data_IF_969126753102
#
_entry.id   IF_969126753102
#
_cell.length_a   1.000
_cell.length_b   1.000
_cell.length_c   1.000
_cell.angle_alpha   90.00
_cell.angle_beta   90.00
_cell.angle_gamma   90.00
#
_symmetry.space_group_name_H-M   'P 1'
#
loop_
_entity.id
_entity.type
_entity.pdbx_description
1 polymer ?
#
# COMPACT_ATOMS: atom_id res chain seq x y z
N UNK A 1 -7.88 19.16 17.05
CA UNK A 1 -9.00 18.93 16.19
C UNK A 1 -9.04 17.39 15.98
N UNK A 2 -10.18 16.85 15.98
CA UNK A 2 -10.48 15.54 16.04
C UNK A 2 -11.26 14.97 14.61
N UNK A 3 -10.61 14.72 13.91
CA UNK A 3 -10.74 14.48 12.39
C UNK A 3 -11.75 12.76 12.42
N UNK A 4 -12.67 12.73 11.49
CA UNK A 4 -13.68 11.42 11.21
C UNK A 4 -13.57 11.01 9.91
N UNK A 5 -13.16 10.11 9.42
CA UNK A 5 -13.30 9.64 7.95
C UNK A 5 -14.52 9.05 7.56
N UNK A 6 -14.93 9.47 6.66
CA UNK A 6 -16.40 9.10 6.06
C UNK A 6 -15.88 8.43 4.30
N UNK A 7 -15.64 7.12 4.40
CA UNK A 7 -15.14 7.03 3.01
C UNK A 7 -16.21 5.39 2.50
N UNK A 8 -16.14 5.11 1.31
CA UNK A 8 -17.15 4.20 1.04
C UNK A 8 -16.32 2.51 0.77
N UNK A 9 -14.91 2.50 1.30
CA UNK A 9 -14.17 1.38 1.66
C UNK A 9 -13.64 1.36 2.72
N UNK A 10 -13.87 -0.17 2.93
CA UNK A 10 -13.41 -0.96 4.63
C UNK A 10 -12.27 -1.36 4.45
N UNK A 11 -11.55 -1.19 3.32
CA UNK A 11 -9.49 -1.23 3.33
C UNK A 11 -8.87 -0.89 4.55
N UNK A 12 -8.36 -1.59 4.96
CA UNK A 12 -7.50 -1.43 6.02
C UNK A 12 -6.01 -0.86 6.10
N UNK A 13 -5.57 -1.14 5.07
CA UNK A 13 -4.65 0.11 4.78
C UNK A 13 -4.90 1.56 4.85
N UNK A 14 -6.15 1.75 4.63
CA UNK A 14 -6.64 3.52 4.40
C UNK A 14 -6.81 3.46 5.38
N UNK A 15 -7.92 2.48 6.41
CA UNK A 15 -8.32 2.32 8.30
C UNK A 15 -7.37 2.84 8.86
N UNK A 16 -6.12 2.12 8.67
CA UNK A 16 -4.39 2.08 9.11
C UNK A 16 -3.91 3.58 9.21
N UNK A 17 -3.37 3.95 7.72
CA UNK A 17 -2.93 5.10 7.50
C UNK A 17 -4.07 6.37 8.05
N UNK A 18 -5.24 6.40 8.37
CA UNK A 18 -6.01 7.50 8.53
C UNK A 18 -5.64 7.13 10.40
N UNK A 19 -5.82 6.31 11.02
CA UNK A 19 -5.26 6.43 12.44
C UNK A 19 -4.01 6.78 12.61
N UNK A 20 -3.13 6.21 11.96
CA UNK A 20 -1.68 6.80 12.08
C UNK A 20 -1.63 8.18 11.61
N UNK A 21 -2.30 8.53 11.00
CA UNK A 21 -2.26 10.53 10.98
C UNK A 21 -3.43 11.04 11.80
N UNK A 22 -3.68 10.01 12.99
CA UNK A 22 -4.41 10.87 14.05
C UNK A 22 -5.73 10.91 14.20
N UNK A 23 -7.10 10.17 13.02
CA UNK A 23 -8.27 9.88 12.84
C UNK A 23 -8.62 9.36 14.32
N UNK A 24 -9.95 10.18 14.74
CA UNK A 24 -10.56 9.73 16.06
C UNK A 24 -11.60 8.89 15.86
N UNK A 25 -11.85 8.73 14.46
CA UNK A 25 -13.04 7.37 13.64
C UNK A 25 -13.10 7.11 12.33
N UNK A 26 -13.49 6.06 11.88
CA UNK A 26 -13.85 5.79 10.82
C UNK A 26 -14.85 5.13 10.39
N UNK A 27 -15.70 5.74 9.61
CA UNK A 27 -17.13 5.29 9.33
C UNK A 27 -17.62 4.99 7.52
N UNK A 28 -18.29 3.94 7.46
CA UNK A 28 -18.48 3.59 6.54
C UNK A 28 -19.65 4.85 5.63
N UNK A 29 -19.39 5.16 4.62
CA UNK A 29 -20.89 6.08 3.65
C UNK A 29 -22.38 5.50 3.79
N UNK A 30 -22.41 4.22 4.34
CA UNK A 30 -23.69 3.68 4.21
C UNK A 30 -24.41 3.68 5.45
N UNK A 31 -23.53 5.08 6.32
CA UNK A 31 -24.04 5.25 7.68
C UNK A 31 -25.55 6.05 7.24
N UNK A 32 -26.58 6.28 8.14
CA UNK A 32 -27.56 6.94 8.12
C UNK A 32 -27.70 7.87 8.47
N UNK A 33 -28.20 9.24 7.75
CA UNK A 33 -27.69 10.84 8.42
C UNK A 33 -27.52 11.12 9.98
N UNK A 34 -28.80 10.08 10.49
CA UNK A 34 -28.60 10.54 11.93
C UNK A 34 -27.57 9.88 12.95
N UNK A 35 -26.87 9.13 12.10
CA UNK A 35 -26.21 7.84 13.06
C UNK A 35 -24.94 8.95 12.73
N UNK A 36 -24.60 9.33 11.79
CA UNK A 36 -23.43 10.51 11.36
C UNK A 36 -23.46 11.49 12.39
N UNK A 37 -24.45 12.15 12.07
CA UNK A 37 -24.42 12.96 13.39
C UNK A 37 -24.10 12.74 14.72
N UNK A 38 -24.58 11.67 15.00
CA UNK A 38 -24.14 11.28 16.46
C UNK A 38 -22.74 10.70 15.74
N UNK A 39 -21.81 10.59 15.54
CA UNK A 39 -20.77 9.73 15.21
C UNK A 39 -19.87 11.33 15.11
N UNK A 40 -20.22 12.50 15.01
CA UNK A 40 -19.26 13.50 14.64
C UNK A 40 -19.60 13.97 16.35
N UNK A 41 -20.82 14.09 16.55
CA UNK A 41 -20.52 14.58 18.47
C UNK A 41 -19.97 13.86 19.26
N UNK A 42 -19.71 12.36 19.28
CA UNK A 42 -19.27 11.84 20.03
C UNK A 42 -17.78 12.47 19.90
N UNK A 43 -17.14 12.33 18.42
CA UNK A 43 -15.74 12.54 18.13
C UNK A 43 -15.50 13.99 18.65
N UNK A 44 -16.50 14.88 18.26
CA UNK A 44 -16.36 16.34 19.11
C UNK A 44 -15.91 16.43 20.44
N UNK A 45 -16.87 16.09 21.36
CA UNK A 45 -16.61 15.35 22.59
C UNK A 45 -15.49 14.32 23.45
N UNK A 46 -14.24 14.47 22.31
CA UNK A 46 -13.21 13.81 22.64
C UNK A 46 -13.28 12.61 22.56
N UNK A 47 -14.37 11.54 22.46
CA UNK A 47 -14.19 10.23 22.19
C UNK A 47 -13.58 9.78 20.79
N UNK A 48 -13.44 8.53 21.25
CA UNK A 48 -12.53 7.80 19.94
C UNK A 48 -13.86 6.86 19.22
N UNK A 49 -14.32 7.18 18.02
CA UNK A 49 -15.06 5.55 17.65
C UNK A 49 -14.73 4.43 17.02
N UNK A 50 -13.21 4.37 17.25
CA UNK A 50 -12.41 2.94 16.66
C UNK A 50 -13.00 1.63 17.69
N UNK A 51 -14.12 0.60 16.73
CA UNK A 51 -14.26 -0.28 17.29
C UNK A 51 -12.66 -0.99 18.19
N UNK A 52 -13.28 -1.80 18.90
CA UNK A 52 -12.26 -2.54 19.56
C UNK A 52 -11.53 -3.49 19.06
N UNK A 53 -11.97 -3.91 17.88
CA UNK A 53 -11.48 -5.00 16.83
C UNK A 53 -10.94 -4.14 15.56
N UNK A 54 -10.94 -3.14 15.19
CA UNK A 54 -10.26 -2.47 14.54
C UNK A 54 -8.81 -1.88 15.20
N UNK A 55 -8.86 -1.72 16.67
CA UNK A 55 -7.42 -1.16 17.47
C UNK A 55 -6.88 -2.17 17.54
N UNK A 56 -7.25 -3.33 17.78
CA UNK A 56 -6.31 -4.77 18.28
C UNK A 56 -6.17 -4.99 16.48
N UNK A 57 -6.52 -4.91 15.30
CA UNK A 57 -5.79 -5.04 14.24
C UNK A 57 -4.77 -4.04 13.83
N UNK A 58 -5.25 -2.93 13.99
CA UNK A 58 -3.83 -1.67 13.86
C UNK A 58 -2.63 -2.36 15.08
N UNK A 59 -2.64 -2.30 16.00
CA UNK A 59 -2.14 -2.50 17.16
C UNK A 59 -0.89 -3.98 16.73
N UNK A 60 -1.90 -4.74 16.34
CA UNK A 60 -1.23 -6.32 15.37
C UNK A 60 -0.27 -6.14 14.48
N UNK A 61 -0.78 -4.67 13.50
CA UNK A 61 0.45 -4.53 12.17
C UNK A 61 1.14 -3.68 12.82
N UNK A 62 1.48 -2.69 13.56
CA UNK A 62 2.22 -1.96 14.40
C UNK A 62 3.39 -2.81 15.21
N UNK A 63 3.12 -4.36 15.21
CA UNK A 63 3.54 -5.06 16.09
C UNK A 63 4.72 -6.03 15.21
N UNK A 64 4.01 -6.23 14.00
CA UNK A 64 4.24 -7.10 12.98
C UNK A 64 4.98 -6.53 11.68
N UNK A 65 4.82 -5.47 11.88
CA UNK A 65 5.53 -4.64 10.69
C UNK A 65 4.09 -4.24 9.47
N UNK A 66 4.69 -3.19 8.31
CA UNK A 66 3.75 -3.43 7.28
C UNK A 66 3.73 -4.67 6.15
N UNK A 67 2.72 -5.15 5.95
CA UNK A 67 2.20 -6.52 5.70
C UNK A 67 3.33 -6.61 3.86
N UNK A 68 4.75 -6.46 3.99
CA UNK A 68 5.32 -6.33 2.52
C UNK A 68 4.94 -7.93 2.08
N UNK A 69 4.98 -8.18 0.82
CA UNK A 69 4.52 -9.16 0.29
C UNK A 69 5.81 -10.01 0.10
N UNK A 70 5.21 -11.54 0.42
CA UNK A 70 6.77 -12.10 0.84
C UNK A 70 7.49 -12.43 -0.64
N UNK A 71 7.08 -12.50 -1.88
CA UNK A 71 7.25 -12.11 -2.81
C UNK A 71 8.32 -10.58 -3.07
N UNK A 72 7.91 -9.76 -2.80
CA UNK A 72 8.72 -8.54 -2.83
C UNK A 72 9.62 -8.41 -1.49
N UNK A 73 9.22 -9.59 -0.56
CA UNK A 73 10.35 -9.44 0.36
C UNK A 73 12.08 -10.24 -0.53
N UNK A 74 11.68 -11.19 -1.36
CA UNK A 74 12.62 -11.77 -2.03
C UNK A 74 13.74 -10.93 -2.79
N UNK A 75 12.89 -9.58 -3.40
CA UNK A 75 14.16 -8.80 -4.35
C UNK A 75 15.12 -8.05 -3.58
N UNK A 76 15.89 -7.98 -3.95
CA UNK A 76 17.22 -7.66 -3.16
C UNK A 76 16.81 -5.84 -4.08
N UNK A 77 17.42 -4.79 -2.96
CA UNK A 77 17.33 -3.20 -3.54
C UNK A 77 17.62 -2.84 -4.82
N UNK A 78 18.74 -3.66 -5.54
CA UNK A 78 18.56 -3.05 -7.19
C UNK A 78 17.57 -3.72 -7.62
N UNK A 79 17.07 -4.82 -7.49
CA UNK A 79 15.39 -5.86 -8.24
C UNK A 79 14.46 -4.75 -8.16
N UNK A 80 14.48 -4.20 -6.57
CA UNK A 80 13.24 -3.30 -6.59
C UNK A 80 13.09 -2.17 -6.85
N UNK A 81 14.47 -1.47 -7.44
CA UNK A 81 14.67 -0.35 -8.04
C UNK A 81 14.13 -0.25 -10.14
N UNK A 82 14.50 -1.63 -10.32
CA UNK A 82 14.59 -1.51 -11.48
C UNK A 82 13.11 -2.00 -11.97
N UNK A 83 12.17 -2.76 -10.91
CA UNK A 83 11.27 -3.32 -11.06
C UNK A 83 10.01 -1.85 -10.87
N UNK A 84 10.64 -0.99 -10.13
CA UNK A 84 10.08 0.31 -10.22
C UNK A 84 9.96 0.91 -11.57
N UNK A 85 10.95 1.13 -11.85
CA UNK A 85 11.82 1.40 -13.50
C UNK A 85 10.35 0.68 -14.92
N UNK A 86 10.98 -0.59 -14.06
CA UNK A 86 9.28 -1.16 -14.97
C UNK A 86 7.98 -0.34 -15.43
N UNK A 87 7.77 -0.85 -13.74
CA UNK A 87 6.28 0.07 -13.37
C UNK A 87 6.41 1.70 -14.90
N UNK A 88 7.55 2.13 -14.47
CA UNK A 88 7.24 3.57 -14.78
C UNK A 88 7.24 3.91 -16.65
N UNK A 89 7.57 2.59 -17.39
CA UNK A 89 7.12 2.17 -18.37
C UNK A 89 8.78 2.33 -19.05
N UNK A 90 9.94 2.34 -18.63
CA UNK A 90 11.02 2.21 -18.98
C UNK A 90 11.66 1.15 -19.78
N UNK A 91 12.04 1.22 -21.10
CA UNK A 91 12.71 0.08 -21.82
C UNK A 91 14.15 -0.36 -21.07
N UNK A 92 14.69 -1.46 -21.04
CA UNK A 92 15.96 -2.07 -20.40
C UNK A 92 17.03 -1.05 -20.90
N UNK A 93 16.92 -0.48 -22.04
CA UNK A 93 18.23 0.42 -22.80
C UNK A 93 18.34 1.86 -21.93
N UNK A 94 16.60 2.19 -20.99
CA UNK A 94 16.90 3.72 -20.73
C UNK A 94 17.26 3.06 -19.16
N UNK A 95 16.45 2.44 -18.69
CA UNK A 95 16.98 1.57 -17.41
C UNK A 95 19.01 1.50 -17.24
N UNK A 96 19.11 0.78 -17.92
CA UNK A 96 20.44 0.69 -18.16
C UNK A 96 21.66 2.08 -18.59
N UNK A 97 20.81 2.80 -19.05
CA UNK A 97 21.15 4.43 -18.78
C UNK A 97 21.48 4.96 -17.85
N UNK A 98 20.22 4.77 -17.14
CA UNK A 98 20.16 5.64 -15.74
C UNK A 98 20.63 4.73 -14.66
N UNK A 99 21.16 3.89 -14.67
CA UNK A 99 21.36 2.60 -13.67
C UNK A 99 23.04 2.55 -13.60
N UNK A 100 23.38 3.39 -15.00
CA UNK A 100 24.95 2.73 -15.18
C UNK A 100 25.54 1.30 -15.64
N UNK A 101 24.48 0.65 -15.99
CA UNK A 101 24.25 -0.78 -16.52
C UNK A 101 23.78 -0.92 -18.28
N UNK A 102 24.87 -2.67 -18.16
CA UNK A 102 24.46 -2.56 -19.51
C UNK A 102 23.10 -3.00 -20.19
N UNK A 103 22.13 -2.81 -21.00
CA UNK A 103 20.80 -3.53 -21.22
C UNK A 103 21.00 -5.11 -21.53
N UNK A 104 21.88 -5.49 -21.47
CA UNK A 104 22.52 -7.14 -21.39
C UNK A 104 21.67 -7.39 -19.54
N UNK A 105 22.96 -6.69 -18.93
CA UNK A 105 22.87 -6.49 -17.58
C UNK A 105 21.46 -6.48 -16.95
N UNK A 106 20.72 -5.30 -17.69
CA UNK A 106 18.76 -5.12 -17.07
C UNK A 106 18.12 -6.65 -17.62
N UNK A 107 18.37 -6.96 -18.74
CA UNK A 107 17.34 -8.45 -18.87
C UNK A 107 18.04 -9.18 -18.28
N UNK A 108 19.10 -9.57 -17.87
CA UNK A 108 19.41 -10.63 -16.64
C UNK A 108 18.61 -10.09 -15.24
N UNK A 109 18.39 -8.73 -14.80
CA UNK A 109 17.92 -8.55 -13.50
C UNK A 109 16.00 -8.70 -13.80
N UNK A 110 15.78 -8.42 -15.13
CA UNK A 110 13.77 -8.58 -15.42
C UNK A 110 13.77 -10.31 -15.11
N UNK A 111 14.32 -10.99 -15.91
CA UNK A 111 14.24 -12.25 -15.93
C UNK A 111 14.22 -12.99 -14.20
N UNK A 112 15.23 -12.49 -13.72
CA UNK A 112 15.67 -13.08 -12.10
C UNK A 112 14.44 -12.00 -11.65
N UNK A 113 13.87 -11.59 -11.34
CA UNK A 113 12.74 -10.40 -11.00
C UNK A 113 11.21 -11.34 -11.24
N UNK A 114 11.00 -11.31 -12.84
CA UNK A 114 10.17 -12.68 -13.21
C UNK A 114 10.11 -13.69 -12.27
N UNK A 115 11.02 -14.45 -12.37
CA UNK A 115 11.02 -15.75 -11.71
C UNK A 115 11.05 -15.73 -10.59
N UNK A 116 11.51 -14.32 -9.45
CA UNK A 116 11.05 -14.40 -8.23
C UNK A 116 10.02 -14.21 -7.50
N UNK A 117 9.51 -13.58 -8.49
CA UNK A 117 7.41 -12.58 -8.54
C UNK A 117 6.59 -13.90 -9.23
N UNK A 118 6.78 -14.91 -9.64
CA UNK A 118 6.56 -15.92 -10.73
C UNK A 118 5.55 -15.49 -11.61
N UNK A 119 6.30 -14.72 -12.19
CA UNK A 119 5.26 -13.42 -13.12
C UNK A 119 6.00 -14.25 -14.66
N UNK A 120 4.87 -14.12 -15.59
CA UNK A 120 5.68 -14.64 -16.94
C UNK A 120 5.85 -13.33 -18.05
N UNK A 121 5.86 -12.37 -17.88
CA UNK A 121 5.99 -11.14 -18.63
C UNK A 121 5.86 -9.65 -17.98
N UNK A 122 6.96 -8.92 -18.90
CA UNK A 122 6.92 -7.69 -18.04
C UNK A 122 5.57 -6.99 -17.97
N UNK A 123 5.12 -6.76 -18.48
CA UNK A 123 3.32 -6.39 -18.18
C UNK A 123 2.77 -6.51 -16.92
N UNK A 124 3.19 -8.02 -16.60
CA UNK A 124 2.74 -8.96 -15.63
C UNK A 124 3.08 -7.79 -14.42
N UNK A 125 4.68 -8.00 -14.50
CA UNK A 125 5.53 -7.20 -13.47
C UNK A 125 5.16 -5.74 -13.21
N UNK A 126 5.18 -4.74 -14.40
CA UNK A 126 4.31 -3.65 -13.86
C UNK A 126 3.25 -3.49 -13.25
N UNK A 127 2.25 -4.11 -13.79
CA UNK A 127 0.70 -4.22 -13.08
C UNK A 127 0.68 -4.78 -11.31
N UNK A 128 1.46 -5.97 -11.41
CA UNK A 128 2.02 -6.12 -9.68
C UNK A 128 2.54 -5.12 -9.05
N UNK A 129 3.43 -4.07 -9.53
CA UNK A 129 3.69 -3.29 -8.48
C UNK A 129 2.81 -2.00 -8.57
N UNK A 130 1.88 -2.20 -9.19
CA UNK A 130 0.88 -1.03 -9.28
C UNK A 130 -0.12 -1.47 -8.69
N UNK A 131 -0.22 -2.54 -8.49
CA UNK A 131 -1.40 -3.07 -7.60
C UNK A 131 -1.05 -3.42 -5.75
N UNK A 132 0.86 -3.12 -5.90
CA UNK A 132 1.46 -3.21 -4.51
C UNK A 132 1.21 -1.69 -3.83
N UNK A 133 1.11 -0.74 -4.88
CA UNK A 133 1.15 0.62 -4.57
C UNK A 133 0.00 1.12 -4.41
N UNK A 134 -0.95 0.78 -4.58
CA UNK A 134 -2.37 1.25 -4.32
C UNK A 134 -3.10 0.48 -3.51
N UNK A 135 -2.40 -0.57 -3.37
CA UNK A 135 -2.87 -1.64 -2.03
C UNK A 135 -2.17 -0.94 -0.36
#
# INVERSE_FOLDING_TARGET
MACLILTSYDDDEALFSAIMAGAAGYVLKEIRGNDLVGAIRTVASGQSLLAPSVTRRVLERLRDGPHEDPAMATLNQREREILQLIADGLTNRQIGTRLGLSEKTVKNYVSSILEKLGLASRTQAAVYLMKQAGE
#
